data_IF_410686877569
#
_entry.id   IF_410686877569
#
_cell.length_a   1.000
_cell.length_b   1.000
_cell.length_c   1.000
_cell.angle_alpha   90.00
_cell.angle_beta   90.00
_cell.angle_gamma   90.00
#
_symmetry.space_group_name_H-M   'P 1'
#
loop_
_entity.id
_entity.type
_entity.pdbx_description
1 polymer ?
#
# COMPACT_ATOMS: atom_id res chain seq x y z
N UNK A 1 5.44 16.54 15.08
CA UNK A 1 4.43 16.15 13.65
C UNK A 1 3.20 16.47 13.66
N UNK A 2 2.39 16.53 14.94
CA UNK A 2 1.29 16.82 15.42
C UNK A 2 0.87 18.25 16.00
N UNK A 3 -0.47 18.80 15.88
CA UNK A 3 -0.39 19.94 16.86
C UNK A 3 -2.14 19.51 18.07
N UNK A 4 -2.30 19.81 18.80
CA UNK A 4 -3.44 19.68 20.12
C UNK A 4 -4.33 20.77 20.07
N UNK A 5 -3.58 21.64 19.81
CA UNK A 5 -4.09 23.13 20.41
C UNK A 5 -5.39 23.22 19.35
N UNK A 6 -6.40 23.38 20.23
CA UNK A 6 -8.46 23.55 19.21
C UNK A 6 -7.77 24.63 18.50
N UNK A 7 -6.87 26.30 19.26
CA UNK A 7 -6.82 27.60 18.55
C UNK A 7 -6.53 26.78 17.24
N UNK A 8 -5.20 26.09 17.17
CA UNK A 8 -4.48 25.78 16.04
C UNK A 8 -4.99 24.66 14.90
N UNK A 9 -6.00 23.74 15.37
CA UNK A 9 -6.89 22.96 14.64
C UNK A 9 -7.97 23.33 14.30
N UNK A 10 -8.36 24.99 14.59
CA UNK A 10 -9.61 25.89 14.07
C UNK A 10 -8.62 26.53 13.20
N UNK A 11 -7.45 27.27 13.36
CA UNK A 11 -7.15 28.11 12.07
C UNK A 11 -6.82 26.74 10.89
N UNK A 12 -6.24 25.47 10.97
CA UNK A 12 -5.69 24.63 10.04
C UNK A 12 -7.03 24.19 8.88
N UNK A 13 -8.25 24.22 9.70
CA UNK A 13 -9.51 24.29 8.66
C UNK A 13 -9.84 25.62 8.45
N UNK A 14 -9.68 26.45 9.00
CA UNK A 14 -10.47 27.86 8.38
C UNK A 14 -9.96 28.38 7.50
N UNK A 15 -8.61 28.10 7.32
CA UNK A 15 -7.86 28.60 6.17
C UNK A 15 -6.98 27.86 5.11
N UNK A 16 -8.02 26.48 5.24
CA UNK A 16 -7.86 25.46 4.62
C UNK A 16 -6.88 24.78 3.61
N UNK A 17 -5.83 24.51 5.14
CA UNK A 17 -4.55 23.84 4.88
C UNK A 17 -5.33 22.26 4.94
N UNK A 18 -6.33 21.96 5.87
CA UNK A 18 -6.99 20.59 5.22
C UNK A 18 -8.19 20.92 5.18
N UNK A 19 -8.77 19.43 4.73
CA UNK A 19 -10.19 19.53 3.73
C UNK A 19 -11.17 19.72 5.22
N UNK A 20 -11.03 19.49 6.41
CA UNK A 20 -12.17 19.20 7.40
C UNK A 20 -12.00 18.75 8.55
N UNK A 21 -12.85 18.75 9.29
CA UNK A 21 -12.26 18.08 10.75
C UNK A 21 -12.30 16.70 10.93
N UNK A 22 -12.32 15.61 9.91
CA UNK A 22 -12.19 14.39 9.60
C UNK A 22 -11.51 14.68 8.76
N UNK A 23 -10.47 15.45 7.72
CA UNK A 23 -9.48 15.30 7.02
C UNK A 23 -8.72 13.49 8.21
N UNK A 24 -8.16 13.27 6.95
CA UNK A 24 -7.26 11.94 7.66
C UNK A 24 -5.57 12.18 8.13
N UNK A 25 -5.34 13.42 7.98
CA UNK A 25 -3.97 14.42 8.77
C UNK A 25 -4.18 14.36 9.88
N UNK A 26 -5.74 14.74 10.12
CA UNK A 26 -5.96 15.73 11.25
C UNK A 26 -6.23 14.54 12.60
N UNK A 27 -5.50 15.10 14.12
CA UNK A 27 -5.06 14.08 15.09
C UNK A 27 -6.49 13.93 15.66
N UNK A 28 -7.73 14.06 15.04
CA UNK A 28 -9.35 13.91 15.29
C UNK A 28 -9.39 12.53 15.83
N UNK A 29 -10.51 12.07 16.77
CA UNK A 29 -11.13 11.03 16.45
C UNK A 29 -11.41 10.42 15.14
N UNK A 30 -12.61 11.65 14.68
CA UNK A 30 -13.26 11.74 12.97
C UNK A 30 -12.15 11.43 12.02
N UNK A 31 -10.78 12.06 12.48
CA UNK A 31 -9.85 12.36 10.86
C UNK A 31 -9.18 10.89 10.98
N UNK A 32 -8.81 10.10 11.97
CA UNK A 32 -8.46 8.91 12.27
C UNK A 32 -9.16 7.74 12.32
N UNK A 33 -10.36 7.88 12.26
CA UNK A 33 -11.63 7.22 11.87
C UNK A 33 -11.64 7.10 10.06
N UNK A 34 -11.57 8.16 9.70
CA UNK A 34 -11.50 8.09 8.11
C UNK A 34 -10.66 7.63 7.58
N UNK A 35 -9.40 7.98 8.44
CA UNK A 35 -7.46 7.75 8.46
C UNK A 35 -7.95 5.77 8.15
N UNK A 36 -8.67 5.51 8.64
CA UNK A 36 -8.62 3.80 8.78
C UNK A 36 -7.86 3.39 10.15
N UNK A 37 -7.79 4.37 11.25
CA UNK A 37 -7.51 3.60 12.59
C UNK A 37 -9.00 2.95 12.72
N UNK A 38 -8.69 1.69 14.28
CA UNK A 38 -9.85 1.22 14.57
C UNK A 38 -9.78 1.31 16.20
N UNK A 39 -11.02 0.96 16.25
CA UNK A 39 -11.21 1.75 18.26
C UNK A 39 -10.36 0.67 18.72
N UNK A 40 -10.07 -0.63 18.37
CA UNK A 40 -9.28 -1.63 19.52
C UNK A 40 -7.45 -0.46 19.27
N UNK A 41 -7.20 -0.56 17.77
CA UNK A 41 -5.76 0.05 17.89
C UNK A 41 -5.64 0.99 18.84
N UNK A 42 -6.68 2.03 18.79
CA UNK A 42 -6.62 3.19 19.63
C UNK A 42 -6.64 3.07 21.41
N UNK A 43 -6.87 1.89 21.42
CA UNK A 43 -7.42 1.60 22.88
C UNK A 43 -6.36 0.83 23.11
N UNK A 44 -5.78 0.19 22.52
CA UNK A 44 -4.15 -0.59 22.49
C UNK A 44 -3.26 0.51 22.91
N UNK A 45 -3.20 1.26 21.92
CA UNK A 45 -2.16 2.81 22.29
C UNK A 45 -1.97 3.11 23.40
N UNK A 46 -3.73 3.78 23.56
CA UNK A 46 -3.72 4.43 25.20
C UNK A 46 -3.24 2.91 26.12
N UNK A 47 -3.21 1.72 26.00
CA UNK A 47 -2.72 1.16 27.50
C UNK A 47 -1.30 0.85 27.43
N UNK A 48 -0.68 0.80 25.94
CA UNK A 48 0.83 0.67 26.25
C UNK A 48 1.48 2.07 26.52
N UNK A 49 0.92 3.50 26.06
CA UNK A 49 1.72 4.59 26.81
C UNK A 49 1.54 4.64 28.35
N UNK A 50 0.42 4.18 28.71
CA UNK A 50 0.08 4.37 30.50
C UNK A 50 -0.56 5.86 31.01
N UNK A 51 -0.72 5.45 32.12
CA UNK A 51 -1.17 6.79 32.89
C UNK A 51 -0.09 7.23 33.64
N UNK A 52 0.51 8.23 33.54
CA UNK A 52 1.48 9.03 34.53
C UNK A 52 1.03 10.49 34.69
N UNK A 53 1.22 11.07 35.99
CA UNK A 53 1.83 12.25 36.64
C UNK A 53 2.22 13.47 36.18
N UNK A 54 3.41 12.53 35.10
CA UNK A 54 4.71 13.28 34.47
C UNK A 54 4.65 13.75 32.94
N UNK A 55 4.60 15.17 32.92
CA UNK A 55 4.59 15.16 31.25
C UNK A 55 5.38 14.56 30.32
N UNK A 56 5.02 13.89 29.61
CA UNK A 56 5.72 13.08 28.57
C UNK A 56 5.07 13.60 26.98
N UNK A 57 5.91 13.51 25.96
CA UNK A 57 5.30 13.35 24.54
C UNK A 57 6.12 11.95 24.19
N UNK A 58 4.81 11.57 23.37
CA UNK A 58 4.90 10.41 22.81
C UNK A 58 5.19 10.16 21.36
N UNK A 59 6.00 9.41 21.28
CA UNK A 59 6.28 8.86 18.92
C UNK A 59 5.20 8.35 19.01
N UNK A 60 4.52 9.41 17.74
CA UNK A 60 3.57 8.75 16.54
C UNK A 60 3.89 7.28 15.93
N UNK A 61 5.28 7.03 16.02
CA UNK A 61 5.37 5.54 15.58
C UNK A 61 4.30 4.37 16.67
N UNK A 62 4.45 4.64 17.73
CA UNK A 62 3.84 4.09 18.84
C UNK A 62 1.95 3.48 18.51
N UNK A 63 1.58 4.57 18.20
CA UNK A 63 0.25 5.09 17.48
C UNK A 63 0.19 4.01 16.14
N UNK A 64 1.13 3.93 15.38
CA UNK A 64 1.21 3.35 14.13
C UNK A 64 1.46 1.97 14.16
N UNK A 65 2.57 1.36 15.22
CA UNK A 65 2.53 0.59 15.94
C UNK A 65 1.25 -0.39 15.84
N UNK A 66 0.37 0.34 16.99
CA UNK A 66 -0.84 -0.82 17.21
C UNK A 66 -1.63 -0.85 16.27
N UNK A 67 -1.77 0.49 15.05
CA UNK A 67 -2.30 -0.07 14.34
C UNK A 67 -2.24 -1.02 13.01
N UNK A 68 -0.72 -1.43 12.90
CA UNK A 68 -0.15 -2.39 12.20
C UNK A 68 -0.29 -3.18 12.64
N UNK A 69 -0.20 -3.64 13.81
CA UNK A 69 -0.65 -4.97 14.89
C UNK A 69 -2.34 -5.42 14.30
N UNK A 70 -3.00 -4.43 14.87
CA UNK A 70 -4.46 -4.60 14.84
C UNK A 70 -4.88 -5.24 13.46
N UNK A 71 -4.28 -4.60 12.46
CA UNK A 71 -4.68 -4.86 11.00
C UNK A 71 -4.23 -5.55 10.35
N UNK A 72 -2.84 -6.21 11.09
CA UNK A 72 -2.10 -7.86 10.50
C UNK A 72 -2.53 -8.82 10.60
N UNK A 73 -3.55 -8.51 11.85
CA UNK A 73 -4.20 -9.69 12.18
C UNK A 73 -5.89 -9.94 12.07
N UNK A 74 -6.47 -8.36 11.61
CA UNK A 74 -8.20 -8.70 11.16
C UNK A 74 -8.24 -7.96 9.65
N UNK A 75 -7.17 -7.55 8.79
CA UNK A 75 -7.20 -7.02 7.62
C UNK A 75 -7.27 -8.22 6.51
N UNK A 76 -8.04 -8.71 5.57
CA UNK A 76 -8.46 -9.24 3.79
C UNK A 76 -7.03 -8.38 3.55
N UNK A 77 -6.19 -9.39 3.09
CA UNK A 77 -4.87 -9.25 2.03
C UNK A 77 -5.61 -9.11 0.59
N UNK A 78 -5.26 -7.94 -0.30
CA UNK A 78 -5.64 -7.59 -1.85
C UNK A 78 -4.34 -7.53 -2.54
N UNK A 79 -4.26 -7.59 -3.65
CA UNK A 79 -3.72 -6.52 -4.89
C UNK A 79 -3.74 -5.63 -4.98
N UNK A 80 -2.76 -4.37 -5.06
CA UNK A 80 -3.30 -3.09 -6.05
C UNK A 80 -1.25 -2.90 -6.32
N UNK A 81 -1.57 -2.68 -7.17
CA UNK A 81 0.02 -1.77 -7.74
C UNK A 81 -0.52 -0.72 -8.00
N UNK A 82 0.51 0.25 -7.56
CA UNK A 82 0.53 2.02 -7.09
C UNK A 82 1.08 2.10 -7.95
N UNK A 83 2.25 1.94 -8.69
CA UNK A 83 3.12 2.36 -9.93
C UNK A 83 3.43 1.24 -11.41
N UNK A 84 2.14 1.35 -12.04
CA UNK A 84 1.97 0.50 -12.67
C UNK A 84 3.18 0.03 -13.50
N UNK A 85 3.73 -1.05 -14.50
CA UNK A 85 4.77 -1.65 -15.32
C UNK A 85 3.63 -2.68 -16.34
N UNK A 86 3.26 -2.20 -17.33
CA UNK A 86 2.99 -3.48 -17.75
C UNK A 86 3.30 -4.68 -18.00
N UNK A 87 3.40 -5.80 -18.10
CA UNK A 87 3.79 -7.37 -18.17
C UNK A 87 2.96 -7.88 -19.80
N UNK A 88 3.45 -7.95 -20.68
CA UNK A 88 3.28 -9.28 -21.61
C UNK A 88 3.77 -10.81 -21.60
N UNK A 89 2.93 -11.58 -21.17
CA UNK A 89 3.47 -12.89 -21.37
C UNK A 89 3.39 -13.74 -22.38
N UNK A 90 4.17 -12.92 -23.08
CA UNK A 90 4.46 -13.99 -24.33
C UNK A 90 4.36 -15.48 -24.88
N UNK A 91 4.33 -16.31 -24.11
CA UNK A 91 3.93 -17.89 -23.93
C UNK A 91 2.33 -18.15 -23.49
N UNK A 92 1.88 -17.20 -23.03
CA UNK A 92 0.34 -17.32 -22.47
C UNK A 92 -0.49 -17.29 -23.94
N UNK A 93 -1.71 -18.29 -23.58
CA UNK A 93 -2.57 -17.84 -24.81
C UNK A 93 -3.54 -16.66 -24.69
N UNK A 94 -3.34 -15.98 -25.88
CA UNK A 94 -4.28 -14.76 -26.14
C UNK A 94 -5.67 -15.26 -25.62
N UNK A 95 -6.50 -14.07 -25.06
CA UNK A 95 -7.94 -14.08 -24.78
C UNK A 95 -7.96 -15.33 -24.05
N UNK A 96 -7.42 -16.01 -23.68
CA UNK A 96 -7.20 -16.99 -22.03
C UNK A 96 -7.70 -16.15 -20.58
N UNK A 97 -7.95 -16.34 -19.51
CA UNK A 97 -8.41 -15.81 -18.83
C UNK A 97 -8.70 -16.98 -17.48
N UNK A 98 -7.77 -17.17 -16.55
CA UNK A 98 -7.89 -17.97 -15.47
C UNK A 98 -8.29 -17.19 -14.15
N UNK A 99 -9.08 -18.19 -13.44
CA UNK A 99 -9.61 -17.78 -12.36
C UNK A 99 -8.55 -18.60 -10.89
N UNK A 100 -8.05 -17.73 -10.38
CA UNK A 100 -6.99 -17.62 -9.30
C UNK A 100 -7.68 -18.02 -7.72
N UNK A 101 -8.05 -18.88 -7.11
CA UNK A 101 -8.64 -18.59 -5.96
C UNK A 101 -7.29 -18.37 -4.50
N UNK A 102 -7.90 -16.98 -3.98
CA UNK A 102 -6.50 -16.54 -3.04
C UNK A 102 -7.20 -16.55 -2.09
N UNK A 103 -6.50 -17.42 -0.43
CA UNK A 103 -7.24 -16.74 0.45
C UNK A 103 -7.04 -15.19 0.92
N UNK A 104 -8.27 -14.67 1.68
CA UNK A 104 -8.20 -13.27 1.97
C UNK A 104 -7.10 -12.80 3.40
N UNK A 105 -7.12 -13.52 4.03
CA UNK A 105 -6.47 -13.65 5.36
C UNK A 105 -5.70 -14.90 5.66
N UNK A 106 -4.38 -15.14 5.72
CA UNK A 106 -3.50 -16.32 6.36
C UNK A 106 -3.34 -16.41 7.74
N UNK A 107 -4.22 -15.14 8.56
CA UNK A 107 -4.28 -15.36 10.01
C UNK A 107 -5.16 -15.80 10.59
N UNK A 108 -6.42 -15.71 9.64
CA UNK A 108 -7.82 -16.48 9.57
C UNK A 108 -7.73 -17.64 9.27
N UNK A 109 -7.27 -18.55 10.26
CA UNK A 109 -6.74 -20.08 10.32
C UNK A 109 -8.33 -20.82 10.27
N UNK A 110 -9.33 -20.50 11.56
CA UNK A 110 -10.49 -21.34 11.70
C UNK A 110 -11.86 -20.77 10.74
N UNK A 111 -11.60 -19.61 9.95
CA UNK A 111 -12.93 -19.67 8.74
C UNK A 111 -11.70 -18.67 7.50
N UNK A 112 -10.98 -19.38 6.64
CA UNK A 112 -10.66 -18.77 5.53
C UNK A 112 -11.37 -18.68 5.00
N UNK A 113 -11.75 -17.37 4.62
CA UNK A 113 -12.81 -16.96 3.31
C UNK A 113 -11.35 -16.74 1.82
N UNK A 114 -11.81 -17.15 0.82
CA UNK A 114 -11.15 -17.31 -0.26
C UNK A 114 -11.85 -15.62 -1.30
N UNK A 115 -10.91 -15.71 -2.38
CA UNK A 115 -11.87 -14.32 -3.44
C UNK A 115 -11.19 -15.16 -4.57
N UNK A 116 -11.70 -14.97 -5.96
CA UNK A 116 -11.33 -15.13 -7.00
C UNK A 116 -10.47 -13.79 -7.43
N UNK A 117 -8.93 -14.45 -8.00
CA UNK A 117 -8.35 -13.33 -8.80
C UNK A 117 -8.42 -13.70 -10.68
N UNK A 118 -8.62 -13.00 -11.11
CA UNK A 118 -8.15 -13.37 -12.76
C UNK A 118 -6.78 -13.12 -13.46
N UNK A 119 -6.31 -13.98 -13.55
CA UNK A 119 -4.73 -14.21 -14.08
C UNK A 119 -4.95 -14.02 -15.98
N UNK A 120 -4.14 -13.33 -16.66
CA UNK A 120 -4.15 -13.00 -17.83
C UNK A 120 -2.76 -13.05 -18.62
N UNK A 121 -2.41 -13.02 -19.90
CA UNK A 121 -1.48 -12.78 -20.93
C UNK A 121 -0.85 -11.49 -20.16
N UNK A 122 -1.42 -10.19 -20.44
CA UNK A 122 -1.38 -9.10 -19.72
C UNK A 122 -1.24 -8.47 -18.06
N UNK A 123 -0.57 -8.29 -17.34
CA UNK A 123 -0.53 -8.08 -16.24
C UNK A 123 0.21 -6.40 -16.10
N UNK A 124 -0.59 -5.96 -14.85
CA UNK A 124 0.33 -4.93 -14.03
C UNK A 124 1.49 -5.44 -13.14
N UNK A 125 2.12 -4.88 -12.73
CA UNK A 125 3.28 -5.06 -11.79
C UNK A 125 4.04 -3.75 -11.09
N UNK A 126 4.36 -3.58 -9.73
CA UNK A 126 5.13 -2.30 -9.07
C UNK A 126 6.14 -2.14 -10.06
N UNK A 127 6.73 -0.78 -10.44
CA UNK A 127 7.59 -0.50 -11.54
C UNK A 127 9.29 -0.58 -10.02
N UNK A 128 8.99 -0.64 -8.88
CA UNK A 128 10.09 -1.24 -7.84
C UNK A 128 10.10 -2.23 -8.14
N UNK A 129 9.45 -3.26 -8.64
CA UNK A 129 9.89 -4.65 -9.11
C UNK A 129 10.41 -5.17 -10.23
N UNK A 130 11.10 -3.98 -10.68
CA UNK A 130 11.80 -4.05 -11.97
C UNK A 130 12.78 -3.39 -11.55
N UNK A 131 13.74 -4.00 -12.23
CA UNK A 131 15.48 -3.11 -12.29
C UNK A 131 16.32 -3.74 -13.15
N UNK A 132 16.67 -3.00 -14.41
CA UNK A 132 17.74 -3.32 -15.67
C UNK A 132 18.94 -4.12 -14.79
N UNK A 133 19.66 -3.10 -13.87
CA UNK A 133 21.11 -2.97 -13.61
C UNK A 133 20.80 -3.77 -12.03
N UNK A 134 20.04 -4.94 -11.85
CA UNK A 134 19.50 -5.07 -10.63
C UNK A 134 21.03 -5.96 -9.60
N UNK A 135 20.91 -5.34 -8.56
CA UNK A 135 22.24 -5.83 -7.66
C UNK A 135 21.73 -7.85 -7.30
N UNK A 136 23.04 -8.07 -6.22
CA UNK A 136 22.75 -9.56 -6.48
C UNK A 136 22.01 -9.77 -4.78
N UNK A 137 21.13 -8.91 -4.01
CA UNK A 137 20.57 -8.59 -3.36
C UNK A 137 19.08 -8.02 -3.70
N UNK A 138 18.78 -7.91 -4.64
CA UNK A 138 17.56 -7.61 -5.55
C UNK A 138 16.81 -9.05 -6.61
N UNK A 139 16.00 -9.29 -5.21
CA UNK A 139 15.28 -10.47 -5.31
C UNK A 139 14.25 -10.64 -6.40
N UNK A 140 13.68 -9.28 -6.87
CA UNK A 140 12.30 -9.35 -7.75
C UNK A 140 13.01 -9.61 -9.41
N UNK A 141 12.23 -8.93 -10.59
CA UNK A 141 12.40 -9.01 -11.70
C UNK A 141 13.68 -8.23 -12.50
N UNK A 142 14.49 -8.75 -13.56
CA UNK A 142 15.07 -8.46 -13.86
C UNK A 142 15.22 -9.03 -15.09
N UNK A 143 16.14 -8.46 -16.05
CA UNK A 143 16.53 -9.14 -17.38
C UNK A 143 16.98 -10.29 -17.54
N UNK A 144 16.30 -11.74 -17.76
CA UNK A 144 17.14 -12.89 -17.55
C UNK A 144 16.94 -13.10 -16.34
N UNK A 145 16.32 -12.52 -15.22
CA UNK A 145 15.71 -12.94 -14.10
C UNK A 145 14.43 -13.68 -14.33
N UNK A 146 13.91 -14.85 -12.94
CA UNK A 146 13.16 -15.58 -12.62
C UNK A 146 12.49 -14.38 -11.71
N UNK A 147 10.85 -14.27 -11.50
CA UNK A 147 10.18 -13.89 -10.01
C UNK A 147 9.19 -14.80 -10.31
N UNK A 148 8.40 -15.18 -9.08
CA UNK A 148 7.01 -15.66 -8.41
C UNK A 148 6.00 -14.67 -8.87
N UNK A 149 5.48 -14.72 -9.65
CA UNK A 149 3.82 -14.11 -9.30
C UNK A 149 3.04 -14.31 -8.12
N UNK A 150 2.96 -13.56 -6.96
CA UNK A 150 1.76 -14.23 -5.92
C UNK A 150 0.93 -15.31 -6.35
N UNK A 151 0.41 -16.74 -6.26
CA UNK A 151 -0.47 -17.46 -6.01
C UNK A 151 -0.87 -17.80 -7.64
N UNK A 152 -0.02 -17.23 -8.59
CA UNK A 152 -0.26 -17.84 -10.17
C UNK A 152 1.63 -18.30 -10.52
N UNK A 153 2.16 -18.20 -11.51
CA UNK A 153 2.95 -18.91 -11.87
C UNK A 153 4.72 -18.32 -11.79
N UNK A 154 5.55 -18.69 -12.23
CA UNK A 154 7.16 -18.34 -12.28
C UNK A 154 7.19 -16.85 -13.49
N UNK A 155 7.76 -15.87 -14.37
CA UNK A 155 7.93 -15.44 -14.79
C UNK A 155 9.42 -15.21 -15.15
N UNK A 156 9.98 -15.09 -16.36
CA UNK A 156 11.17 -14.69 -17.02
C UNK A 156 10.97 -13.45 -17.89
N UNK A 157 12.20 -12.25 -17.60
CA UNK A 157 11.90 -11.01 -18.06
C UNK A 157 12.90 -11.82 -19.18
N UNK A 158 12.39 -11.48 -20.89
CA UNK A 158 12.76 -12.03 -21.97
C UNK A 158 13.40 -10.61 -22.63
N UNK A 159 12.50 -9.85 -22.80
CA UNK A 159 12.59 -8.17 -23.03
C UNK A 159 12.27 -6.89 -22.44
N UNK A 160 12.95 -5.68 -22.73
CA UNK A 160 12.27 -4.68 -22.24
C UNK A 160 12.38 -3.38 -23.32
N UNK A 161 10.64 -2.74 -23.02
CA UNK A 161 10.40 -1.96 -24.01
C UNK A 161 10.34 -0.57 -23.67
N UNK A 162 10.63 0.07 -23.95
CA UNK A 162 11.50 1.90 -24.00
C UNK A 162 10.86 2.57 -24.47
N UNK A 163 10.47 3.51 -24.04
CA UNK A 163 10.33 5.25 -24.85
C UNK A 163 11.04 5.88 -25.82
N UNK A 164 10.97 6.93 -26.27
CA UNK A 164 12.02 7.29 -26.51
C UNK A 164 12.79 8.58 -25.71
N UNK A 165 11.81 8.62 -24.62
CA UNK A 165 12.83 9.17 -23.20
C UNK A 165 13.54 7.95 -22.53
N UNK A 166 13.61 6.73 -22.66
CA UNK A 166 14.54 5.73 -22.04
C UNK A 166 13.82 4.89 -20.81
N UNK A 167 12.52 5.41 -20.65
CA UNK A 167 11.59 5.34 -19.48
C UNK A 167 11.20 3.93 -19.52
N UNK A 168 10.76 2.60 -18.84
CA UNK A 168 10.56 1.30 -19.27
C UNK A 168 8.87 1.55 -18.57
N UNK A 169 8.23 1.61 -20.72
CA UNK A 169 7.25 1.50 -20.48
C UNK A 169 6.42 -0.36 -20.69
N UNK A 170 7.13 -1.30 -20.47
CA UNK A 170 6.14 -2.65 -21.30
C UNK A 170 7.84 -3.53 -20.66
N UNK A 171 7.11 -4.80 -20.20
CA UNK A 171 8.42 -5.82 -20.07
C UNK A 171 7.87 -7.11 -21.01
N UNK A 172 8.47 -7.46 -21.60
CA UNK A 172 8.13 -9.14 -22.66
C UNK A 172 8.73 -10.43 -21.67
N UNK A 173 7.56 -10.62 -21.23
CA UNK A 173 8.23 -12.40 -20.18
C UNK A 173 7.47 -13.30 -21.02
N UNK A 174 8.34 -14.45 -20.39
CA UNK A 174 7.64 -16.01 -20.14
C UNK A 174 6.91 -16.54 -19.38
N UNK A 175 6.20 -17.33 -19.25
CA UNK A 175 6.09 -17.77 -17.94
C UNK A 175 6.17 -19.43 -18.22
N UNK A 176 6.41 -20.15 -17.08
CA UNK A 176 6.80 -21.47 -16.70
C UNK A 176 5.43 -22.15 -16.48
N UNK A 177 4.54 -22.88 -17.45
CA UNK A 177 3.13 -23.73 -17.08
C UNK A 177 3.37 -24.28 -16.15
N UNK A 178 4.40 -25.33 -15.96
CA UNK A 178 4.66 -26.51 -14.57
C UNK A 178 4.47 -25.83 -13.08
N UNK A 179 4.46 -24.12 -13.21
CA UNK A 179 4.77 -23.53 -12.32
C UNK A 179 3.64 -23.16 -11.19
N UNK A 180 2.56 -23.76 -11.42
CA UNK A 180 1.20 -23.09 -10.84
C UNK A 180 1.21 -23.32 -9.51
N UNK A 181 0.76 -22.12 -8.83
CA UNK A 181 0.52 -21.71 -7.35
C UNK A 181 1.89 -21.81 -7.12
N UNK A 182 3.41 -21.62 -7.71
CA UNK A 182 4.60 -20.66 -7.36
C UNK A 182 5.28 -22.48 -6.67
N UNK A 183 5.38 -23.45 -7.36
CA UNK A 183 5.80 -24.08 -7.38
C UNK A 183 6.45 -25.52 -8.06
N UNK A 184 7.55 -25.79 -8.44
CA UNK A 184 8.20 -26.22 -10.12
C UNK A 184 8.14 -27.68 -9.65
N UNK A 185 7.83 -29.00 -10.14
CA UNK A 185 8.72 -30.29 -10.44
C UNK A 185 10.12 -30.42 -10.10
N UNK A 186 10.76 -29.25 -10.88
CA UNK A 186 12.26 -29.44 -10.92
C UNK A 186 13.00 -29.23 -9.41
N UNK A 187 11.77 -28.53 -8.38
CA UNK A 187 12.44 -27.81 -7.27
C UNK A 187 13.00 -26.67 -7.50
N UNK A 188 13.51 -25.35 -8.13
CA UNK A 188 14.09 -24.96 -8.08
C UNK A 188 13.52 -23.89 -7.17
N UNK A 189 14.26 -23.07 -6.84
CA UNK A 189 14.05 -22.03 -5.57
C UNK A 189 13.80 -20.58 -5.98
N UNK A 190 12.58 -20.31 -6.82
CA UNK A 190 12.71 -18.61 -7.04
C UNK A 190 13.03 -17.94 -5.74
N UNK A 191 13.77 -16.60 -5.72
CA UNK A 191 13.87 -15.71 -4.33
C UNK A 191 12.67 -14.47 -4.08
N UNK A 192 12.11 -14.65 -5.14
CA UNK A 192 11.22 -13.66 -4.32
C UNK A 192 9.95 -13.38 -5.17
N UNK A 193 9.04 -12.98 -4.28
CA UNK A 193 7.59 -13.09 -4.78
C UNK A 193 6.47 -11.87 -4.98
N UNK A 194 6.13 -10.95 -5.94
CA UNK A 194 5.64 -9.58 -6.27
C UNK A 194 4.08 -10.18 -6.36
N UNK A 195 3.28 -9.31 -5.99
CA UNK A 195 2.23 -8.86 -6.32
C UNK A 195 1.92 -8.21 -7.51
N UNK A 196 0.49 -8.34 -8.22
CA UNK A 196 0.16 -8.30 -9.73
C UNK A 196 -0.90 -8.38 -9.84
N UNK A 197 -1.66 -7.18 -10.56
CA UNK A 197 -2.95 -7.69 -11.27
C UNK A 197 -2.83 -7.93 -12.86
N UNK A 198 -4.41 -8.38 -13.08
CA UNK A 198 -4.48 -8.63 -14.61
C UNK A 198 -4.81 -7.32 -15.26
N UNK A 199 -4.25 -6.99 -16.94
CA UNK A 199 -4.29 -5.56 -16.95
C UNK A 199 -6.01 -5.49 -17.70
N UNK A 200 -6.35 -6.35 -17.93
CA UNK A 200 -7.40 -6.35 -18.74
C UNK A 200 -9.35 -5.68 -17.69
N UNK A 201 -8.45 -6.79 -16.21
CA UNK A 201 -9.79 -6.79 -15.23
C UNK A 201 -9.24 -5.60 -14.14
N UNK A 202 -8.25 -5.26 -14.06
CA UNK A 202 -7.63 -4.43 -13.01
C UNK A 202 -8.85 -3.07 -12.85
N UNK A 203 -9.29 -2.18 -11.84
CA UNK A 203 -9.88 -1.64 -11.82
C UNK A 203 -9.38 0.08 -11.53
N UNK A 204 -9.22 1.16 -12.43
CA UNK A 204 -8.44 2.06 -11.91
C UNK A 204 -9.22 2.74 -10.63
N UNK A 205 -8.26 3.10 -9.47
CA UNK A 205 -8.54 3.82 -7.85
C UNK A 205 -8.17 4.20 -7.82
N UNK A 206 -8.78 5.89 -7.18
CA UNK A 206 -7.40 6.80 -6.47
C UNK A 206 -6.89 6.11 -4.96
N UNK A 207 -5.87 6.66 -4.71
CA UNK A 207 -5.41 6.43 -3.73
C UNK A 207 -4.68 7.64 -2.75
N UNK A 208 -4.97 7.76 -1.74
CA UNK A 208 -4.44 8.94 -1.47
C UNK A 208 -3.65 8.18 -0.23
N UNK A 209 -1.93 8.72 -0.22
CA UNK A 209 -1.19 8.58 -0.06
C UNK A 209 -0.85 9.85 1.23
N UNK A 210 -0.68 9.82 2.24
CA UNK A 210 -0.57 10.54 3.88
C UNK A 210 0.76 10.45 4.10
N UNK A 211 1.07 10.96 4.76
CA UNK A 211 2.21 11.36 5.45
C UNK A 211 2.47 12.39 6.64
N UNK A 212 2.81 12.39 7.77
CA UNK A 212 2.74 13.55 8.84
C UNK A 212 2.54 14.59 7.93
N UNK A 213 2.14 15.19 9.03
CA UNK A 213 1.38 16.87 8.81
C UNK A 213 2.14 18.11 8.77
N UNK A 214 3.14 17.61 9.71
CA UNK A 214 4.26 18.87 9.79
C UNK A 214 5.24 18.33 9.59
N UNK A 215 6.49 18.54 9.28
CA UNK A 215 8.27 18.44 8.92
C UNK A 215 9.06 18.49 10.25
N UNK A 216 8.23 19.14 11.32
CA UNK A 216 9.10 19.08 12.78
C UNK A 216 8.56 18.56 13.15
N UNK A 217 9.25 17.05 14.22
CA UNK A 217 8.58 16.80 15.76
C UNK A 217 7.77 17.60 16.72
N UNK A 218 8.47 18.86 17.08
CA UNK A 218 7.26 19.76 17.98
C UNK A 218 7.08 20.99 16.61
N UNK A 219 5.86 21.16 16.48
CA UNK A 219 5.32 22.06 16.03
C UNK A 219 5.12 23.37 16.93
N UNK A 220 4.57 23.20 17.98
CA UNK A 220 3.81 23.78 18.84
C UNK A 220 5.23 24.95 19.66
N UNK A 221 6.20 24.64 19.07
CA UNK A 221 7.01 25.60 19.30
C UNK A 221 8.09 26.16 18.02
N UNK A 222 7.58 26.96 17.30
CA UNK A 222 8.51 27.64 16.34
C UNK A 222 9.48 28.41 16.77
N UNK A 223 10.59 28.83 15.82
CA UNK A 223 11.64 29.38 15.79
C UNK A 223 10.93 30.53 15.77
N UNK A 224 11.84 31.40 16.05
CA UNK A 224 11.65 32.80 16.25
C UNK A 224 11.53 33.37 14.70
N UNK A 225 10.31 34.11 14.23
CA UNK A 225 9.51 34.65 12.99
C UNK A 225 8.83 33.80 12.60
N UNK A 226 8.65 32.19 12.57
CA UNK A 226 7.49 31.31 11.98
C UNK A 226 6.55 31.18 12.82
N UNK A 227 5.87 30.68 12.54
CA UNK A 227 4.65 30.23 12.88
C UNK A 227 4.65 28.14 12.94
N UNK A 228 3.39 27.56 13.38
CA UNK A 228 3.47 26.13 13.43
C UNK A 228 3.11 26.03 11.68
N UNK A 229 2.78 27.19 11.05
CA UNK A 229 2.02 26.58 9.57
C UNK A 229 3.04 26.62 8.68
N UNK A 230 4.36 27.10 9.10
CA UNK A 230 5.37 27.04 8.30
C UNK A 230 6.07 25.81 8.69
N UNK A 231 5.72 24.94 9.19
CA UNK A 231 6.13 23.62 9.34
C UNK A 231 4.69 22.54 8.58
N UNK A 232 3.91 23.11 8.22
CA UNK A 232 3.40 22.07 7.55
C UNK A 232 4.14 21.24 5.91
N UNK A 233 3.93 19.82 6.18
CA UNK A 233 4.51 19.31 4.86
C UNK A 233 3.62 19.57 3.75
N UNK A 234 4.23 19.76 2.72
CA UNK A 234 3.62 19.71 1.10
C UNK A 234 3.60 18.49 0.70
N UNK A 235 4.15 17.63 1.12
CA UNK A 235 3.77 16.14 1.33
C UNK A 235 2.75 15.30 1.96
N UNK A 236 2.78 16.30 2.94
CA UNK A 236 1.28 15.32 3.74
C UNK A 236 0.16 13.93 3.01
N UNK A 237 0.42 14.68 1.64
CA UNK A 237 -0.78 14.32 1.03
C UNK A 237 -0.19 13.92 -0.29
N UNK A 238 -0.78 12.51 -0.53
CA UNK A 238 -0.01 11.94 -2.49
C UNK A 238 -1.31 11.63 -2.86
N UNK A 239 -1.96 12.12 -3.82
CA UNK A 239 -2.52 11.58 -4.42
C UNK A 239 -2.54 11.16 -5.94
N UNK A 240 -2.92 9.60 -6.23
CA UNK A 240 -2.42 8.91 -7.40
C UNK A 240 -3.33 8.41 -7.87
N UNK A 241 -3.31 7.93 -9.13
CA UNK A 241 -4.40 6.41 -9.68
C UNK A 241 -3.22 5.22 -10.05
N UNK A 242 -4.03 4.50 -9.56
CA UNK A 242 -3.62 2.96 -8.93
C UNK A 242 -4.44 1.68 -9.88
N UNK A 243 -3.87 0.48 -10.21
CA UNK A 243 -4.59 -0.37 -10.58
C UNK A 243 -4.86 -1.43 -9.52
N UNK A 244 -6.19 -1.62 -9.23
CA UNK A 244 -6.42 -2.81 -8.10
C UNK A 244 -7.23 -3.62 -8.76
N UNK A 245 -7.42 -4.94 -8.08
CA UNK A 245 -8.25 -6.28 -8.30
C UNK A 245 -9.52 -6.15 -8.10
N UNK A 246 -10.21 -6.38 -9.11
CA UNK A 246 -11.49 -6.04 -9.24
C UNK A 246 -12.09 -6.29 -7.99
N UNK A 247 -12.59 -7.34 -7.22
CA UNK A 247 -12.75 -7.28 -5.93
C UNK A 247 -12.96 -6.26 -5.14
N UNK A 248 -11.77 -5.10 -4.90
CA UNK A 248 -11.69 -4.14 -4.32
C UNK A 248 -12.59 -3.20 -4.82
N UNK A 249 -13.03 -2.94 -5.91
CA UNK A 249 -13.94 -2.56 -6.16
C UNK A 249 -15.46 -2.12 -5.75
N UNK A 250 -16.45 -3.33 -5.09
CA UNK A 250 -16.93 -3.80 -4.88
C UNK A 250 -16.81 -3.79 -3.09
N UNK A 251 -15.50 -3.06 -2.54
CA UNK A 251 -15.42 -3.31 -1.37
C UNK A 251 -16.39 -2.12 -0.60
N UNK A 252 -17.59 -2.58 0.50
CA UNK A 252 -17.95 -1.08 1.30
C UNK A 252 -17.47 -0.73 1.65
N UNK A 253 -17.85 0.90 1.76
CA UNK A 253 -16.56 1.99 2.09
C UNK A 253 -16.79 1.59 3.89
N UNK A 254 -15.57 1.57 4.01
CA UNK A 254 -15.28 1.84 5.82
C UNK A 254 -13.96 0.49 6.09
N UNK A 255 -14.01 -0.23 4.31
CA UNK A 255 -13.82 -2.13 4.43
C UNK A 255 -12.56 -1.48 4.47
N UNK A 256 -11.68 -2.61 5.14
CA UNK A 256 -9.45 -1.79 5.55
C UNK A 256 -8.99 -3.47 4.86
N UNK A 257 -8.43 -2.91 4.17
CA UNK A 257 -7.23 -4.25 3.38
C UNK A 257 -6.12 -4.23 3.50
N UNK A 258 -5.02 -5.12 3.62
CA UNK A 258 -3.59 -4.97 3.45
C UNK A 258 -3.34 -5.13 1.83
N UNK A 259 -3.14 -4.13 1.31
CA UNK A 259 -2.40 -3.84 -0.03
C UNK A 259 -1.35 -4.57 0.34
N UNK A 260 -0.88 -6.04 -0.57
CA UNK A 260 0.32 -6.65 -0.51
C UNK A 260 1.46 -5.78 -1.03
N UNK A 261 2.35 -6.00 0.60
CA UNK A 261 3.24 -5.02 0.27
C UNK A 261 3.72 -4.02 -0.22
N UNK A 262 2.83 -3.22 0.10
CA UNK A 262 2.29 -1.40 0.00
C UNK A 262 1.86 -0.85 1.66
N UNK A 263 0.91 -1.82 2.03
CA UNK A 263 0.56 -1.09 3.51
C UNK A 263 -0.96 -1.59 3.77
N UNK A 264 -1.14 -0.83 4.27
CA UNK A 264 -2.88 -1.37 5.28
C UNK A 264 -3.85 -0.26 4.32
N UNK A 265 -5.05 -0.05 4.15
CA UNK A 265 -5.39 0.71 3.03
C UNK A 265 -7.16 0.27 4.03
N UNK A 266 -7.84 1.96 3.96
CA UNK A 266 -9.20 1.75 3.77
C UNK A 266 -9.85 2.50 2.78
N UNK A 267 -11.36 1.55 2.31
CA UNK A 267 -11.90 2.75 1.21
C UNK A 267 -12.46 3.24 1.83
N UNK A 268 -12.35 4.84 1.33
CA UNK A 268 -12.82 6.30 2.10
C UNK A 268 -14.48 6.50 2.76
N UNK A 269 -14.30 6.73 3.66
CA UNK A 269 -15.81 6.38 3.62
C UNK A 269 -16.95 7.06 3.40
N UNK A 270 -16.57 8.25 2.61
CA UNK A 270 -16.84 9.29 2.25
C UNK A 270 -17.35 9.41 0.28
N UNK A 271 -15.82 8.86 0.12
CA UNK A 271 -15.58 9.27 -1.53
C UNK A 271 -15.63 7.82 -2.07
N UNK A 272 -15.54 6.56 -1.37
CA UNK A 272 -15.65 5.67 -2.40
C UNK A 272 -16.72 5.02 -2.79
N UNK A 273 -17.04 4.45 -4.19
CA UNK A 273 -17.92 3.81 -4.78
C UNK A 273 -17.41 2.68 -5.50
N UNK A 274 -18.25 2.15 -5.78
CA UNK A 274 -18.23 0.98 -6.78
C UNK A 274 -17.56 1.37 -8.56
N UNK A 275 -18.01 2.90 -9.26
CA UNK A 275 -17.51 3.27 -9.69
C UNK A 275 -16.42 4.22 -10.02
N UNK A 276 -16.17 4.53 -8.48
CA UNK A 276 -15.21 6.03 -7.87
C UNK A 276 -14.53 5.17 -7.01
N UNK A 277 -13.54 3.77 -6.96
CA UNK A 277 -12.99 2.89 -5.97
C UNK A 277 -11.87 4.47 -5.49
N UNK A 278 -11.94 4.55 -4.02
CA UNK A 278 -11.21 5.66 -3.44
C UNK A 278 -10.44 4.73 -2.01
N UNK A 279 -9.33 5.19 -1.78
CA UNK A 279 -8.70 4.23 -0.83
C UNK A 279 -7.65 5.32 -0.16
N UNK A 280 -7.87 5.26 1.54
CA UNK A 280 -6.54 5.72 1.77
C UNK A 280 -5.52 5.00 2.57
N UNK A 281 -4.12 5.47 2.37
CA UNK A 281 -3.96 4.45 3.05
C UNK A 281 -3.35 4.94 4.61
N UNK A 282 -3.91 4.12 5.28
CA UNK A 282 -3.91 4.18 6.77
C UNK A 282 -2.52 4.06 7.78
N UNK A 283 -1.53 3.30 6.82
CA UNK A 283 -0.26 3.34 7.30
C UNK A 283 0.69 2.22 6.58
N UNK A 284 1.63 2.45 6.18
CA UNK A 284 2.84 2.18 5.32
C UNK A 284 3.02 0.47 6.19
N UNK A 285 3.45 -0.86 5.76
CA UNK A 285 3.89 -1.53 6.54
C UNK A 285 5.48 -1.31 6.45
N UNK A 286 6.03 -2.04 7.85
CA UNK A 286 7.11 -2.09 8.99
C UNK A 286 8.03 -1.99 7.79
N UNK A 287 8.76 -1.07 7.29
CA UNK A 287 9.86 -0.99 6.68
C UNK A 287 11.17 -1.69 7.27
N UNK A 288 11.27 -2.99 6.99
CA UNK A 288 12.75 -3.63 7.69
C UNK A 288 14.14 -3.27 6.40
N UNK A 289 13.57 -2.82 5.48
CA UNK A 289 14.81 -2.18 3.95
C UNK A 289 15.39 -1.30 4.32
N UNK A 290 14.59 0.05 4.94
CA UNK A 290 15.66 1.41 4.98
C UNK A 290 16.47 1.33 5.82
N UNK A 291 16.82 0.18 6.95
CA UNK A 291 17.75 -0.28 7.58
C UNK A 291 18.98 -0.91 7.12
N UNK A 292 18.62 -1.54 6.13
CA UNK A 292 19.72 -2.26 5.61
C UNK A 292 20.87 -1.29 4.24
N UNK A 293 19.95 -0.46 3.84
CA UNK A 293 20.71 0.69 2.70
C UNK A 293 21.32 1.54 3.62
N UNK A 294 21.29 1.82 4.98
CA UNK A 294 21.74 2.96 5.81
C UNK A 294 22.98 2.20 6.93
N UNK A 295 23.38 0.69 6.31
CA UNK A 295 24.31 -0.19 7.62
C UNK A 295 25.10 -0.73 6.58
#
# INVERSE_FOLDING_TARGET
YTVLSKRKLIQLVNEGHISGWDDPRMPTLSGLRRRGYTPASIRDFCDRIGIATANSTVDIAMLEAAIRDDLNNAAPRAMAVLDPIKIVIENYPEGMVEELEVINNPQDKDNPETRIVPFSREIYIERDDFLEDAPSKFFRLAPGREVRLFKAYYITCADVVKDEAGNVVELRCTYDPESRGGVTPDGRKVKGTIHWVSAAHAVDAEIRLYDRLFTVPNPDSPEEGKTFLDYINPDSLTVQTVKVEPSLAEAKPGSRFQFMRQGYFIADSEDHTPEKPVFNRTVALRDTWAKVQNG
#
